data_IF_082439439804
#
_entry.id   IF_082439439804
#
_cell.length_a   1.000
_cell.length_b   1.000
_cell.length_c   1.000
_cell.angle_alpha   90.00
_cell.angle_beta   90.00
_cell.angle_gamma   90.00
#
_symmetry.space_group_name_H-M   'P 1'
#
loop_
_entity.id
_entity.type
_entity.pdbx_description
1 polymer ?
#
# COMPACT_ATOMS: atom_id res chain seq x y z
N UNK A 1 43.32 -10.52 -41.41
CA UNK A 1 43.37 -11.30 -40.55
C UNK A 1 43.83 -11.62 -39.72
N UNK A 2 43.68 -13.57 -39.75
CA UNK A 2 44.81 -14.11 -38.64
C UNK A 2 44.95 -13.61 -37.14
N UNK A 3 44.87 -13.63 -35.55
CA UNK A 3 44.64 -15.38 -35.36
C UNK A 3 43.90 -14.76 -34.10
N UNK A 4 43.64 -16.08 -32.84
CA UNK A 4 43.43 -17.57 -33.03
C UNK A 4 42.31 -17.81 -31.82
N UNK A 5 41.69 -19.18 -31.92
CA UNK A 5 41.08 -19.89 -30.66
C UNK A 5 42.12 -20.09 -29.59
N UNK A 6 41.89 -19.58 -28.28
CA UNK A 6 42.49 -20.46 -27.44
C UNK A 6 42.28 -20.15 -26.12
N UNK A 7 41.18 -20.25 -25.36
CA UNK A 7 41.97 -20.57 -23.51
C UNK A 7 40.64 -21.50 -22.94
N UNK A 8 40.16 -22.39 -23.56
CA UNK A 8 39.53 -23.42 -22.66
C UNK A 8 40.60 -24.14 -21.45
N UNK A 9 40.68 -23.36 -20.85
CA UNK A 9 41.94 -24.38 -19.55
C UNK A 9 42.29 -23.64 -18.70
N UNK A 10 41.08 -23.23 -17.82
CA UNK A 10 41.65 -22.69 -16.75
C UNK A 10 40.19 -23.01 -15.48
N UNK A 11 39.30 -23.76 -15.74
CA UNK A 11 38.07 -24.00 -14.42
C UNK A 11 38.73 -25.44 -14.17
N UNK A 12 40.04 -25.82 -14.19
CA UNK A 12 40.66 -27.11 -13.48
C UNK A 12 40.94 -26.88 -11.96
N UNK A 13 40.83 -25.66 -11.14
CA UNK A 13 41.82 -25.51 -9.80
C UNK A 13 41.08 -24.93 -8.97
N UNK A 14 39.70 -25.33 -8.35
CA UNK A 14 38.85 -24.76 -7.78
C UNK A 14 38.11 -25.65 -6.53
N UNK A 15 38.11 -27.25 -6.78
CA UNK A 15 37.68 -28.01 -6.26
C UNK A 15 38.23 -29.03 -5.11
N UNK A 16 38.71 -28.07 -4.00
CA UNK A 16 40.02 -28.85 -3.02
C UNK A 16 39.63 -27.77 -1.54
N UNK A 17 39.19 -26.64 -1.53
CA UNK A 17 39.10 -26.12 0.09
C UNK A 17 37.46 -26.18 0.33
N UNK A 18 36.66 -26.20 -0.79
CA UNK A 18 34.77 -25.89 -0.51
C UNK A 18 34.53 -27.62 -0.14
N UNK A 19 35.02 -28.54 -0.66
CA UNK A 19 35.02 -30.26 -0.12
C UNK A 19 35.37 -30.78 0.86
N UNK A 20 36.26 -30.14 1.49
CA UNK A 20 36.77 -29.98 2.93
C UNK A 20 35.75 -29.46 3.82
N UNK A 21 35.47 -27.95 3.62
CA UNK A 21 34.71 -27.42 4.70
C UNK A 21 33.03 -27.85 4.34
N UNK A 22 32.60 -28.49 3.37
CA UNK A 22 31.71 -29.36 3.21
C UNK A 22 31.72 -30.63 3.99
N UNK A 23 33.17 -31.58 4.32
CA UNK A 23 33.04 -32.63 5.00
C UNK A 23 32.97 -32.11 6.84
N UNK A 24 33.51 -31.18 6.99
CA UNK A 24 33.62 -30.15 8.22
C UNK A 24 32.46 -30.45 8.59
N UNK A 25 31.17 -29.49 7.68
CA UNK A 25 30.13 -29.45 8.53
C UNK A 25 29.12 -30.54 8.55
N UNK A 26 29.49 -31.54 7.73
CA UNK A 26 28.64 -32.97 8.14
C UNK A 26 29.14 -33.84 9.45
N UNK A 27 30.34 -33.25 9.56
CA UNK A 27 30.49 -34.53 11.05
C UNK A 27 29.63 -34.09 11.87
N UNK A 28 29.23 -33.16 12.59
CA UNK A 28 28.82 -32.89 13.40
C UNK A 28 26.86 -33.51 13.03
N UNK A 29 26.19 -33.21 11.87
CA UNK A 29 25.04 -33.76 11.29
C UNK A 29 25.01 -35.24 11.38
N UNK A 30 25.81 -36.14 11.28
CA UNK A 30 26.43 -37.50 11.35
C UNK A 30 26.85 -38.39 12.93
N UNK A 31 27.02 -37.16 13.76
CA UNK A 31 27.11 -37.47 15.34
C UNK A 31 25.53 -37.56 15.85
N UNK A 32 25.18 -36.41 15.43
CA UNK A 32 23.65 -36.32 16.47
C UNK A 32 22.48 -37.39 15.85
N UNK A 33 22.71 -38.10 14.55
CA UNK A 33 21.93 -39.13 13.88
C UNK A 33 22.18 -40.71 14.29
N UNK A 34 23.46 -40.81 15.12
CA UNK A 34 23.10 -42.00 15.69
C UNK A 34 22.29 -42.44 17.10
N UNK A 35 22.55 -40.90 18.10
CA UNK A 35 21.60 -41.26 19.36
C UNK A 35 19.99 -41.66 19.09
N UNK A 36 19.55 -40.85 18.34
CA UNK A 36 17.92 -40.95 17.16
C UNK A 36 18.20 -42.18 16.64
N UNK A 37 19.21 -43.05 16.32
CA UNK A 37 18.62 -44.54 15.75
C UNK A 37 18.43 -45.55 16.72
N UNK A 38 19.88 -44.94 17.54
CA UNK A 38 19.84 -46.17 19.06
C UNK A 38 18.28 -45.81 19.87
N UNK A 39 17.50 -44.64 19.77
CA UNK A 39 16.67 -44.66 20.79
C UNK A 39 15.37 -45.48 19.76
N UNK A 40 15.25 -45.46 18.62
CA UNK A 40 14.68 -45.68 17.81
C UNK A 40 14.65 -47.60 17.63
N UNK A 41 15.85 -47.90 17.93
CA UNK A 41 15.89 -49.42 18.33
C UNK A 41 15.80 -49.84 19.67
N UNK A 42 15.78 -49.34 20.36
CA UNK A 42 15.49 -49.36 21.99
C UNK A 42 14.21 -49.31 21.70
N UNK A 43 13.06 -48.59 21.73
CA UNK A 43 11.52 -48.12 21.18
C UNK A 43 11.31 -49.47 20.57
N UNK A 44 11.94 -50.66 19.83
CA UNK A 44 11.38 -51.24 18.76
C UNK A 44 11.69 -52.26 20.19
N UNK A 45 12.39 -52.89 21.13
CA UNK A 45 12.15 -53.79 21.72
C UNK A 45 11.89 -54.10 23.65
N UNK A 46 11.34 -53.23 23.59
CA UNK A 46 10.29 -52.85 25.09
C UNK A 46 9.08 -52.63 24.35
N UNK A 47 8.09 -53.45 24.52
CA UNK A 47 6.61 -52.90 24.06
C UNK A 47 6.04 -51.66 25.14
N UNK A 48 5.77 -51.18 24.26
CA UNK A 48 4.35 -49.54 25.42
C UNK A 48 3.96 -50.13 26.34
N UNK A 49 3.97 -49.84 27.51
CA UNK A 49 2.77 -49.88 28.34
C UNK A 49 1.86 -48.72 27.73
N UNK A 50 0.67 -49.40 28.41
CA UNK A 50 -0.26 -48.17 27.37
C UNK A 50 -0.61 -47.09 28.64
N UNK A 51 0.27 -46.51 29.90
CA UNK A 51 0.55 -45.68 30.50
C UNK A 51 1.57 -44.42 30.16
N UNK A 52 2.42 -45.07 28.88
CA UNK A 52 3.79 -44.68 28.58
C UNK A 52 3.53 -43.82 27.18
N UNK A 53 2.64 -44.56 26.50
CA UNK A 53 1.50 -44.18 25.15
C UNK A 53 0.65 -42.99 26.12
N UNK A 54 0.24 -42.77 26.97
CA UNK A 54 -0.96 -42.02 27.57
C UNK A 54 -0.17 -40.63 27.85
N UNK A 55 1.16 -41.14 28.33
CA UNK A 55 1.79 -40.13 28.79
C UNK A 55 2.53 -39.22 27.42
N UNK A 56 2.87 -39.86 26.39
CA UNK A 56 3.21 -39.16 25.23
C UNK A 56 2.36 -38.78 24.06
N UNK A 57 1.43 -38.68 24.05
CA UNK A 57 0.49 -38.43 23.82
C UNK A 57 0.12 -37.07 24.75
N UNK A 58 -0.15 -36.79 25.95
CA UNK A 58 -0.56 -36.29 26.67
C UNK A 58 0.89 -34.91 26.26
N UNK A 59 1.98 -35.11 26.71
CA UNK A 59 3.00 -34.28 26.01
C UNK A 59 3.14 -33.73 24.88
N UNK A 60 2.52 -34.72 23.54
CA UNK A 60 2.56 -34.32 21.97
C UNK A 60 1.27 -33.33 22.38
N UNK A 61 0.06 -33.32 22.96
CA UNK A 61 -0.85 -32.80 22.97
C UNK A 61 -0.73 -31.32 23.10
N UNK A 62 -0.32 -30.87 24.01
CA UNK A 62 0.72 -29.70 24.64
C UNK A 62 1.63 -29.06 24.12
N UNK A 63 2.26 -29.92 23.54
CA UNK A 63 3.72 -29.45 22.31
C UNK A 63 2.73 -28.79 21.72
N UNK A 64 1.67 -29.50 20.82
CA UNK A 64 0.75 -28.80 19.51
C UNK A 64 0.29 -27.81 19.69
N UNK A 65 -0.51 -27.49 21.05
CA UNK A 65 -0.91 -26.51 21.26
C UNK A 65 0.01 -25.22 21.48
N UNK A 66 0.96 -25.59 22.11
CA UNK A 66 2.19 -24.14 22.73
C UNK A 66 2.65 -23.83 20.90
N UNK A 67 2.57 -24.81 20.25
CA UNK A 67 3.34 -24.54 18.44
C UNK A 67 1.98 -23.66 18.19
N UNK A 68 0.61 -24.40 17.94
CA UNK A 68 -0.24 -23.33 17.04
C UNK A 68 -0.40 -22.42 17.26
N UNK A 69 -0.38 -21.72 19.51
CA UNK A 69 -0.57 -20.25 19.58
C UNK A 69 0.75 -19.64 18.57
N UNK A 70 1.89 -20.58 18.61
CA UNK A 70 3.14 -19.69 17.90
C UNK A 70 3.52 -19.09 16.53
N UNK A 71 2.59 -20.38 15.59
CA UNK A 71 2.04 -20.08 14.28
C UNK A 71 1.40 -19.09 14.09
N UNK A 72 0.40 -18.89 14.86
CA UNK A 72 -0.89 -18.19 14.59
C UNK A 72 -0.16 -16.53 14.85
N UNK A 73 -0.03 -16.64 16.18
CA UNK A 73 1.35 -15.12 16.56
C UNK A 73 2.18 -14.77 15.16
N UNK A 74 2.53 -15.72 14.69
CA UNK A 74 4.00 -15.29 13.44
C UNK A 74 2.75 -15.39 12.38
N UNK A 75 2.23 -15.56 11.97
CA UNK A 75 1.07 -15.76 10.67
C UNK A 75 0.51 -14.11 10.98
N UNK A 76 0.05 -13.72 12.15
CA UNK A 76 -0.94 -12.38 12.20
C UNK A 76 0.24 -11.17 12.24
N UNK A 77 1.82 -11.31 12.77
CA UNK A 77 2.97 -10.29 12.41
C UNK A 77 3.23 -10.60 11.38
N UNK A 78 3.18 -11.68 10.47
CA UNK A 78 3.23 -11.31 8.74
C UNK A 78 2.10 -10.42 7.93
N UNK A 79 0.64 -10.67 8.02
CA UNK A 79 -0.23 -10.45 7.68
C UNK A 79 -0.10 -8.97 8.05
N UNK A 80 0.00 -8.35 9.49
CA UNK A 80 -0.14 -6.77 9.50
C UNK A 80 1.04 -6.43 9.16
N UNK A 81 2.24 -6.54 9.17
CA UNK A 81 3.76 -6.23 8.21
C UNK A 81 3.27 -6.12 6.70
N UNK A 82 2.70 -6.88 6.29
CA UNK A 82 2.34 -7.16 4.74
C UNK A 82 1.44 -5.77 4.31
N UNK A 83 0.71 -5.49 5.06
CA UNK A 83 -0.73 -4.86 5.21
C UNK A 83 0.07 -3.65 4.98
N UNK A 84 0.71 -3.81 6.36
CA UNK A 84 1.08 -2.34 6.81
C UNK A 84 1.81 -1.69 5.68
N UNK A 85 3.02 -2.32 5.59
CA UNK A 85 3.68 -2.12 4.03
C UNK A 85 2.88 -1.42 2.22
N UNK A 86 2.10 -2.26 2.19
CA UNK A 86 1.31 -2.37 1.16
C UNK A 86 0.29 -1.48 1.56
N UNK A 87 -0.35 -0.75 2.36
CA UNK A 87 -1.17 0.76 2.44
C UNK A 87 -0.13 1.79 2.63
N UNK A 88 0.67 1.61 3.31
CA UNK A 88 2.09 3.10 3.04
C UNK A 88 2.71 3.45 1.81
N UNK A 89 2.78 2.23 1.07
CA UNK A 89 3.02 2.39 -0.59
C UNK A 89 1.79 3.47 -1.22
N UNK A 90 0.75 2.34 -1.03
CA UNK A 90 -0.28 3.13 -1.35
C UNK A 90 -0.50 4.25 -1.34
N UNK A 91 -0.50 4.76 0.09
CA UNK A 91 -0.99 6.05 0.27
C UNK A 91 0.13 6.97 -0.26
N UNK A 92 1.20 6.49 -0.16
CA UNK A 92 2.30 7.26 -0.50
C UNK A 92 2.25 7.89 -2.21
N UNK A 93 2.33 6.45 -3.06
CA UNK A 93 2.21 6.76 -4.37
C UNK A 93 0.47 7.66 -4.65
N UNK A 94 -0.89 7.37 -3.89
CA UNK A 94 -1.34 8.60 -3.91
C UNK A 94 -1.21 10.34 -3.88
N UNK A 95 -0.40 9.95 -2.62
CA UNK A 95 -0.07 11.66 -2.45
C UNK A 95 1.00 11.95 -3.42
N UNK A 96 1.89 10.98 -3.67
CA UNK A 96 2.69 11.58 -5.07
C UNK A 96 2.29 11.76 -6.73
N UNK A 97 1.28 11.41 -6.64
CA UNK A 97 0.08 11.27 -7.89
C UNK A 97 -0.60 12.86 -7.83
N UNK A 98 -1.61 12.80 -6.64
CA UNK A 98 -2.16 13.85 -6.59
C UNK A 98 -1.38 14.90 -6.51
N UNK A 99 -0.21 15.01 -5.71
CA UNK A 99 0.69 16.01 -6.07
C UNK A 99 1.30 16.56 -6.92
N UNK A 100 1.75 15.58 -7.96
CA UNK A 100 2.09 15.84 -9.63
C UNK A 100 0.79 16.71 -10.28
N UNK A 101 -0.74 16.37 -10.19
CA UNK A 101 -1.80 17.13 -10.69
C UNK A 101 -1.63 18.45 -10.18
N UNK A 102 -1.81 18.38 -8.71
CA UNK A 102 -1.76 19.96 -8.07
C UNK A 102 -0.67 20.73 -8.91
N UNK A 103 0.42 20.08 -8.72
CA UNK A 103 1.43 20.65 -9.39
C UNK A 103 1.15 21.25 -11.03
N UNK A 104 0.48 20.94 -11.77
CA UNK A 104 -0.51 21.45 -13.03
C UNK A 104 -1.48 21.93 -12.82
N UNK A 105 -1.82 21.88 -11.72
CA UNK A 105 -2.80 23.36 -11.65
C UNK A 105 -2.63 24.73 -11.67
N UNK A 106 -3.58 25.46 -12.62
CA UNK A 106 -3.43 27.03 -12.48
C UNK A 106 -4.35 27.68 -11.45
N UNK A 107 -5.09 27.12 -11.68
CA UNK A 107 -6.16 26.96 -10.28
C UNK A 107 -6.98 26.48 -9.48
N UNK A 108 -6.72 26.38 -8.29
CA UNK A 108 -7.60 25.36 -7.70
C UNK A 108 -8.38 26.22 -6.53
N UNK A 109 -9.29 25.28 -6.21
CA UNK A 109 -10.85 25.68 -5.48
C UNK A 109 -10.46 26.03 -4.24
N UNK A 110 -10.51 26.99 -3.68
CA UNK A 110 -9.90 27.46 -1.69
C UNK A 110 -10.91 26.93 -1.40
N UNK A 111 -12.27 26.91 -1.59
CA UNK A 111 -13.40 26.16 -0.56
C UNK A 111 -14.78 25.14 -1.36
N UNK A 112 -14.83 24.51 -0.45
CA UNK A 112 -16.07 23.60 -1.02
C UNK A 112 -17.03 24.03 -2.33
N UNK A 113 -17.24 25.21 -1.65
CA UNK A 113 -18.64 26.31 -2.95
C UNK A 113 -17.93 26.68 -3.51
N UNK A 114 -16.34 26.70 -4.31
CA UNK A 114 -15.86 27.05 -5.83
C UNK A 114 -15.65 25.71 -6.03
N UNK A 115 -15.95 24.69 -5.71
CA UNK A 115 -15.89 22.94 -6.26
C UNK A 115 -17.55 23.50 -7.51
N UNK A 116 -17.11 24.04 -8.19
CA UNK A 116 -18.74 23.89 -9.66
C UNK A 116 -18.68 23.07 -10.33
N UNK A 117 -18.12 21.80 -10.51
CA UNK A 117 -18.27 20.41 -11.16
C UNK A 117 -19.41 19.66 -11.02
N UNK A 118 -20.03 19.62 -11.95
CA UNK A 118 -21.68 18.75 -11.89
C UNK A 118 -21.51 17.04 -11.38
N UNK A 119 -20.02 16.73 -11.93
CA UNK A 119 -19.70 14.95 -12.39
C UNK A 119 -19.14 14.21 -10.83
N UNK A 120 -19.03 14.94 -9.73
CA UNK A 120 -18.99 14.27 -8.66
C UNK A 120 -20.65 13.44 -8.45
N UNK A 121 -20.77 12.08 -8.21
CA UNK A 121 -22.00 11.24 -7.96
C UNK A 121 -22.65 11.66 -6.80
N UNK A 122 -24.51 11.25 -6.34
CA UNK A 122 -24.99 11.60 -5.87
C UNK A 122 -24.54 10.84 -4.39
N UNK A 123 -24.22 11.21 -3.16
CA UNK A 123 -23.70 10.79 -2.03
C UNK A 123 -22.05 10.40 -2.03
N UNK A 124 -21.70 11.14 -3.10
CA UNK A 124 -19.95 11.02 -2.97
C UNK A 124 -19.24 12.33 -2.35
N UNK A 125 -18.49 12.73 -1.82
CA UNK A 125 -18.41 13.82 -1.30
C UNK A 125 -16.91 14.52 -1.50
N UNK A 126 -16.62 15.83 -2.70
CA UNK A 126 -15.64 16.42 -2.96
C UNK A 126 -14.68 16.86 -2.04
N UNK A 127 -13.13 16.55 -2.65
CA UNK A 127 -12.32 16.71 -1.19
C UNK A 127 -10.66 17.43 -1.96
N UNK A 128 -11.06 18.03 -3.15
CA UNK A 128 -9.87 18.67 -3.88
C UNK A 128 -10.88 19.14 -5.20
N UNK A 129 -10.61 20.40 -5.81
CA UNK A 129 -10.75 20.39 -7.29
C UNK A 129 -9.93 21.53 -7.67
N UNK A 130 -10.01 21.48 -9.00
CA UNK A 130 -8.63 22.24 -10.05
C UNK A 130 -8.78 22.29 -11.20
N UNK A 131 -8.32 23.85 -11.55
CA UNK A 131 -8.75 23.72 -12.93
C UNK A 131 -7.14 23.77 -13.55
N UNK A 132 -6.64 23.04 -14.88
CA UNK A 132 -5.64 23.04 -15.38
C UNK A 132 -5.78 24.30 -16.47
N UNK A 133 -4.58 24.73 -16.83
CA UNK A 133 -4.42 25.31 -18.47
C UNK A 133 -4.33 24.32 -19.38
N UNK A 134 -4.89 24.78 -20.72
CA UNK A 134 -5.01 24.21 -22.20
C UNK A 134 -3.79 24.44 -22.83
N UNK A 135 -3.16 22.78 -22.61
CA UNK A 135 -2.02 22.13 -23.17
C UNK A 135 -1.19 23.07 -24.15
N UNK A 136 -2.29 23.19 -25.48
CA UNK A 136 -2.35 23.53 -26.96
C UNK A 136 -1.87 25.12 -26.99
N UNK A 137 -2.39 25.97 -25.62
CA UNK A 137 -2.91 27.61 -25.34
C UNK A 137 -2.60 27.63 -24.25
N UNK A 138 -1.10 27.40 -23.35
CA UNK A 138 -1.09 27.43 -21.68
C UNK A 138 -0.85 29.03 -21.56
N UNK A 139 -0.59 29.73 -22.34
CA UNK A 139 -1.05 31.40 -21.82
C UNK A 139 -2.24 31.92 -21.94
N UNK A 140 -3.36 31.00 -22.16
CA UNK A 140 -4.87 31.45 -22.68
C UNK A 140 -5.16 31.53 -20.64
N UNK A 141 -6.17 31.73 -20.63
CA UNK A 141 -7.69 31.36 -19.40
C UNK A 141 -7.63 29.35 -19.09
N UNK A 142 -7.80 29.25 -17.87
CA UNK A 142 -7.51 27.54 -17.75
C UNK A 142 -9.11 27.33 -18.33
N UNK A 143 -9.01 25.95 -18.61
CA UNK A 143 -10.05 25.29 -18.70
C UNK A 143 -11.28 25.34 -17.76
N UNK A 144 -12.47 25.59 -18.61
CA UNK A 144 -13.60 26.02 -17.84
C UNK A 144 -13.85 24.79 -16.86
N UNK A 145 -13.29 23.53 -17.25
CA UNK A 145 -14.14 22.28 -16.22
C UNK A 145 -12.93 22.14 -15.24
N UNK A 146 -13.51 21.72 -14.02
CA UNK A 146 -12.06 21.50 -12.82
C UNK A 146 -12.03 19.52 -12.77
N UNK A 147 -11.18 19.33 -12.57
CA UNK A 147 -10.11 17.91 -12.26
C UNK A 147 -11.13 18.02 -10.77
N UNK A 148 -11.73 16.88 -10.32
CA UNK A 148 -12.55 16.72 -9.06
C UNK A 148 -12.07 15.63 -8.85
N UNK A 149 -11.82 15.51 -7.28
CA UNK A 149 -11.37 14.52 -6.27
C UNK A 149 -12.34 14.32 -5.15
N UNK A 150 -12.81 13.33 -5.17
CA UNK A 150 -14.22 12.79 -4.62
C UNK A 150 -14.02 11.66 -3.45
N UNK A 151 -14.56 11.60 -2.48
CA UNK A 151 -14.61 10.53 -1.73
C UNK A 151 -15.80 9.63 -1.70
N UNK A 152 -15.66 8.10 -2.37
CA UNK A 152 -17.15 7.60 -2.50
C UNK A 152 -16.96 5.94 -1.92
N UNK A 153 -17.81 5.23 -1.13
CA UNK A 153 -18.05 3.80 -0.32
C UNK A 153 -17.66 3.28 -1.80
N UNK A 154 -17.09 1.78 -2.36
CA UNK A 154 -17.18 0.85 -3.27
C UNK A 154 -18.45 0.17 -3.53
N UNK A 155 -18.88 -0.01 -4.49
CA UNK A 155 -20.07 -0.65 -4.98
C UNK A 155 -20.26 -2.19 -4.42
N UNK A 156 -21.44 -2.61 -4.56
CA UNK A 156 -21.69 -4.20 -4.54
C UNK A 156 -21.34 -4.63 -6.31
N UNK A 157 -20.35 -5.27 -5.80
CA UNK A 157 -19.83 -6.18 -7.31
C UNK A 157 -17.83 -5.01 -8.21
N UNK A 158 -17.72 -4.12 -7.45
CA UNK A 158 -16.58 -3.40 -7.51
C UNK A 158 -15.20 -4.63 -6.59
N UNK A 159 -14.09 -4.46 -7.74
CA UNK A 159 -12.72 -5.39 -6.92
C UNK A 159 -12.26 -4.83 -5.94
N UNK A 160 -13.07 -3.18 -5.27
CA UNK A 160 -12.14 -2.25 -4.66
C UNK A 160 -13.11 -2.39 -3.10
N UNK A 161 -12.29 -2.39 -1.93
CA UNK A 161 -12.67 -2.23 -0.55
C UNK A 161 -12.54 -1.15 0.18
N UNK A 162 -14.15 -0.59 0.72
CA UNK A 162 -14.21 0.28 1.85
C UNK A 162 -14.49 1.70 0.95
N UNK A 163 -13.75 2.83 1.46
CA UNK A 163 -13.96 3.82 0.48
C UNK A 163 -12.60 4.24 0.00
N UNK A 164 -12.66 4.78 -1.19
CA UNK A 164 -12.37 4.85 -2.05
C UNK A 164 -12.04 6.22 -2.64
N UNK A 165 -10.99 6.67 -2.79
CA UNK A 165 -10.53 8.17 -3.50
C UNK A 165 -11.08 7.84 -4.90
N UNK A 166 -11.64 8.64 -5.63
CA UNK A 166 -12.18 8.90 -6.83
C UNK A 166 -11.09 10.33 -7.68
N UNK A 167 -11.28 10.51 -8.86
CA UNK A 167 -10.93 11.23 -9.34
C UNK A 167 -12.03 11.66 -11.06
N UNK A 168 -12.49 12.35 -11.12
CA UNK A 168 -13.01 12.57 -12.69
C UNK A 168 -12.45 13.72 -13.19
N UNK A 169 -12.11 13.65 -14.20
CA UNK A 169 -10.86 14.28 -15.07
C UNK A 169 -10.73 13.69 -16.47
N UNK A 170 -9.49 14.15 -16.99
CA UNK A 170 -9.27 14.00 -18.54
C UNK A 170 -8.48 12.79 -18.20
N UNK A 171 -8.26 11.74 -18.76
CA UNK A 171 -7.18 10.62 -19.61
C UNK A 171 -5.89 10.54 -19.12
N UNK A 172 -5.38 9.79 -18.87
CA UNK A 172 -3.56 9.94 -18.79
C UNK A 172 -2.98 8.93 -19.84
N UNK A 173 -1.98 9.42 -20.48
CA UNK A 173 -0.94 8.47 -21.32
C UNK A 173 -0.20 7.61 -20.46
N UNK A 174 0.54 6.81 -21.25
CA UNK A 174 1.55 5.56 -20.18
C UNK A 174 2.69 6.83 -19.62
N UNK A 175 2.89 8.10 -20.34
CA UNK A 175 3.58 8.94 -19.80
C UNK A 175 3.35 9.78 -18.80
N UNK A 176 1.81 9.89 -18.80
CA UNK A 176 1.33 10.63 -17.49
C UNK A 176 0.91 11.73 -18.02
N UNK A 177 0.60 12.39 -19.43
CA UNK A 177 0.29 13.78 -19.76
C UNK A 177 -1.51 13.39 -20.03
N UNK A 178 -2.44 14.64 -20.36
CA UNK A 178 -3.63 14.85 -20.33
C UNK A 178 -3.95 14.39 -21.76
N UNK A 179 -4.32 13.48 -22.00
CA UNK A 179 -5.16 13.19 -23.12
C UNK A 179 -7.08 13.96 -23.41
N UNK A 180 -6.49 14.65 -24.30
CA UNK A 180 -7.55 15.52 -24.72
C UNK A 180 -8.46 16.09 -23.79
N UNK A 181 -7.64 17.40 -22.87
CA UNK A 181 -8.06 17.84 -21.61
C UNK A 181 -9.32 18.78 -22.01
N UNK A 182 -9.50 19.37 -23.27
CA UNK A 182 -9.85 20.19 -23.83
C UNK A 182 -11.07 19.76 -24.30
N UNK A 183 -11.82 18.44 -24.05
CA UNK A 183 -12.87 17.82 -24.73
C UNK A 183 -13.45 17.09 -23.20
N UNK A 184 -13.89 17.58 -22.33
CA UNK A 184 -15.17 16.82 -21.20
C UNK A 184 -15.84 15.52 -21.47
N UNK A 185 -16.27 15.16 -22.74
CA UNK A 185 -16.82 14.46 -22.88
C UNK A 185 -16.01 12.94 -23.21
N UNK A 186 -14.42 13.06 -22.97
CA UNK A 186 -13.76 11.95 -22.89
C UNK A 186 -13.16 11.64 -21.37
N UNK A 187 -14.03 12.21 -20.64
CA UNK A 187 -13.29 12.60 -19.19
C UNK A 187 -14.41 11.28 -18.74
N UNK A 188 -13.44 10.74 -17.53
CA UNK A 188 -13.99 9.68 -17.03
C UNK A 188 -14.19 9.72 -15.29
N UNK A 189 -14.64 8.85 -14.85
CA UNK A 189 -14.24 9.12 -13.10
C UNK A 189 -13.43 7.99 -12.94
N UNK A 190 -12.33 7.57 -12.15
CA UNK A 190 -10.69 6.42 -12.04
C UNK A 190 -10.65 6.46 -10.81
N UNK A 191 -10.71 5.28 -10.22
CA UNK A 191 -10.31 5.07 -8.70
C UNK A 191 -8.89 5.40 -8.56
N UNK A 192 -8.40 6.06 -7.65
CA UNK A 192 -7.33 6.42 -7.32
C UNK A 192 -6.53 5.70 -6.25
N UNK A 193 -7.37 5.43 -4.98
CA UNK A 193 -6.76 4.10 -3.63
C UNK A 193 -8.28 4.02 -3.48
N UNK A 194 -7.60 2.49 -2.71
CA UNK A 194 -9.23 2.03 -2.01
C UNK A 194 -8.66 2.01 -0.05
N UNK A 195 -9.19 1.48 0.17
CA UNK A 195 -9.02 1.28 2.38
C UNK A 195 -8.61 2.88 2.95
N UNK A 196 -9.24 3.59 2.20
CA UNK A 196 -9.48 5.01 3.07
C UNK A 196 -10.29 4.93 4.59
N UNK A 197 -9.55 5.43 5.45
CA UNK A 197 -10.01 5.43 6.85
C UNK A 197 -11.53 6.15 6.37
N UNK A 198 -12.42 5.57 7.20
CA UNK A 198 -14.44 6.36 7.43
C UNK A 198 -13.96 7.59 8.07
N UNK A 199 -12.89 7.93 8.61
CA UNK A 199 -12.85 9.24 9.63
C UNK A 199 -11.29 9.79 9.22
N UNK A 200 -11.63 10.91 9.36
CA UNK A 200 -9.73 11.44 9.61
C UNK A 200 -9.53 11.57 10.55
N UNK A 201 -7.71 11.19 11.10
CA UNK A 201 -7.05 11.45 11.77
C UNK A 201 -7.00 13.14 12.04
N UNK A 202 -6.91 13.82 13.29
CA UNK A 202 -6.79 15.45 13.38
C UNK A 202 -7.24 16.27 11.94
N UNK A 203 -7.84 16.16 11.90
CA UNK A 203 -8.84 17.20 10.88
C UNK A 203 -8.63 18.59 10.71
N UNK A 204 -7.52 18.72 11.49
CA UNK A 204 -7.18 20.38 11.59
C UNK A 204 -5.67 21.24 10.58
N UNK A 205 -6.93 22.27 9.90
CA UNK A 205 -5.90 22.78 8.75
C UNK A 205 -4.99 23.86 9.70
N UNK A 206 -4.15 24.14 9.11
CA UNK A 206 -3.50 26.00 9.81
C UNK A 206 -4.21 26.21 9.36
N UNK A 207 -3.70 27.80 10.21
CA UNK A 207 -3.77 28.98 9.91
C UNK A 207 -4.38 29.57 8.91
N UNK A 208 -4.75 29.79 7.95
CA UNK A 208 -4.87 30.18 6.34
C UNK A 208 -5.18 29.50 6.08
N UNK A 209 -5.21 28.40 5.96
CA UNK A 209 -5.67 27.31 5.34
C UNK A 209 -7.34 27.05 5.21
N UNK A 210 -8.32 26.63 4.53
CA UNK A 210 -9.60 26.52 4.44
C UNK A 210 -9.86 24.87 4.48
N UNK A 211 -10.37 24.09 5.36
CA UNK A 211 -10.20 22.84 4.92
C UNK A 211 -11.60 22.42 3.89
N UNK A 212 -11.33 21.61 2.87
CA UNK A 212 -12.33 20.41 2.22
C UNK A 212 -12.32 18.98 2.13
N UNK A 213 -13.49 18.61 3.01
CA UNK A 213 -14.67 18.78 3.18
C UNK A 213 -14.97 20.09 4.05
N UNK A 214 -15.55 20.65 4.47
CA UNK A 214 -16.43 21.24 5.62
C UNK A 214 -16.61 21.36 6.93
N UNK A 215 -17.69 20.31 6.56
CA UNK A 215 -18.02 19.24 7.74
C UNK A 215 -17.26 18.33 7.96
N UNK A 216 -18.06 16.93 8.25
CA UNK A 216 -18.07 15.49 8.01
C UNK A 216 -16.17 15.38 7.06
N UNK A 217 -15.11 15.03 8.26
CA UNK A 217 -14.07 14.56 7.35
C UNK A 217 -13.77 12.95 7.09
N UNK A 218 -13.88 12.55 5.70
CA UNK A 218 -13.23 11.11 5.60
C UNK A 218 -12.00 10.47 5.71
N UNK A 219 -11.38 9.56 5.13
CA UNK A 219 -10.43 9.08 5.40
C UNK A 219 -8.75 10.13 4.65
N UNK A 220 -9.58 11.28 3.59
CA UNK A 220 -8.99 11.78 2.50
C UNK A 220 -9.69 13.59 2.52
N UNK A 221 -8.38 14.41 2.56
CA UNK A 221 -9.00 15.89 3.03
C UNK A 221 -7.91 16.34 2.38
N UNK A 222 -8.20 18.02 1.70
CA UNK A 222 -7.26 19.03 1.65
C UNK A 222 -7.33 20.02 2.71
N UNK A 223 -6.54 20.93 2.92
CA UNK A 223 -6.36 21.75 3.53
C UNK A 223 -5.72 23.15 2.16
N UNK A 224 -6.74 23.70 1.88
CA UNK A 224 -5.91 24.59 0.81
C UNK A 224 -6.01 26.03 0.97
N UNK A 225 -4.76 26.88 0.99
CA UNK A 225 -4.68 28.32 1.32
C UNK A 225 -5.66 29.08 0.74
N UNK A 226 -5.61 30.51 1.47
CA UNK A 226 -6.48 31.27 0.69
C UNK A 226 -6.20 31.50 -0.73
N UNK A 227 -6.58 31.65 -1.06
CA UNK A 227 -6.07 31.86 -3.17
C UNK A 227 -5.29 31.34 -3.63
N UNK A 228 -5.63 29.73 -3.10
CA UNK A 228 -5.27 28.30 -4.46
C UNK A 228 -3.89 28.53 -4.61
N UNK A 229 -3.02 28.96 -3.50
CA UNK A 229 -1.72 29.01 -3.99
C UNK A 229 -0.96 27.80 -3.67
N UNK A 230 -1.37 26.86 -2.68
CA UNK A 230 -0.78 25.70 -1.70
C UNK A 230 -1.49 24.83 -1.49
N UNK A 231 -1.55 23.61 -1.32
CA UNK A 231 -2.64 22.78 -1.00
C UNK A 231 -1.85 21.89 0.38
N UNK A 232 -3.06 21.46 1.22
CA UNK A 232 -1.63 20.18 2.07
C UNK A 232 -2.73 19.16 2.01
N UNK A 233 -2.40 18.13 1.33
CA UNK A 233 -2.99 16.75 0.98
C UNK A 233 -2.55 15.93 2.20
N UNK A 234 -4.30 15.21 3.04
CA UNK A 234 -4.22 14.98 3.60
C UNK A 234 -4.59 13.36 3.63
N UNK A 235 -4.04 12.36 4.09
CA UNK A 235 -4.94 11.25 3.90
C UNK A 235 -4.49 9.85 4.36
N UNK A 236 -5.55 9.48 5.18
CA UNK A 236 -5.82 7.98 6.48
C UNK A 236 -6.32 6.87 5.58
N UNK A 237 -5.50 5.59 5.68
CA UNK A 237 -6.33 4.47 6.04
C UNK A 237 -5.98 3.67 6.80
N UNK A 238 -6.97 2.72 7.04
CA UNK A 238 -7.73 1.73 7.90
C UNK A 238 -7.95 0.23 7.61
N UNK A 239 -7.05 -0.65 7.64
CA UNK A 239 -7.96 -2.31 7.03
C UNK A 239 -7.63 -2.77 8.37
N UNK A 240 -8.62 -3.64 8.53
CA UNK A 240 -8.92 -4.40 9.87
C UNK A 240 -8.83 -6.12 8.80
N UNK A 241 -7.35 -6.54 10.22
CA UNK A 241 -7.34 -7.98 9.96
C UNK A 241 -7.51 -9.60 9.86
N UNK A 242 -8.65 -8.86 10.46
CA UNK A 242 -9.97 -10.16 11.43
C UNK A 242 -11.27 -9.48 10.83
N UNK A 243 -12.30 -10.26 10.97
CA UNK A 243 -13.57 -9.98 11.51
C UNK A 243 -14.18 -9.59 12.91
N UNK A 244 -12.94 -9.12 14.10
CA UNK A 244 -13.27 -8.87 15.08
C UNK A 244 -12.64 -7.20 15.10
N UNK A 245 -13.52 -6.45 15.55
CA UNK A 245 -13.52 -5.07 16.19
C UNK A 245 -12.20 -4.57 16.81
N UNK A 246 -11.13 -5.38 17.20
CA UNK A 246 -10.30 -4.99 18.15
C UNK A 246 -9.12 -3.56 17.59
N UNK A 247 -8.86 -3.14 17.95
CA UNK A 247 -7.86 -2.08 17.66
C UNK A 247 -6.36 -2.63 16.98
N UNK A 248 -6.34 -4.09 18.09
CA UNK A 248 -4.95 -4.86 17.97
C UNK A 248 -4.86 -5.01 16.66
N UNK A 249 -5.95 -5.56 15.70
CA UNK A 249 -6.12 -6.31 14.42
C UNK A 249 -6.07 -5.05 13.38
N UNK A 250 -6.19 -3.74 13.82
CA UNK A 250 -5.91 -2.77 12.65
C UNK A 250 -4.71 -2.41 12.43
N UNK A 251 -4.77 -2.03 11.16
CA UNK A 251 -3.35 -1.25 10.62
C UNK A 251 -4.09 -0.09 9.98
N UNK A 252 -3.55 1.17 10.68
CA UNK A 252 -3.78 2.69 10.59
C UNK A 252 -3.04 3.31 9.80
N UNK A 253 -2.77 3.79 9.09
CA UNK A 253 -1.62 4.87 8.53
C UNK A 253 -2.19 6.20 7.85
N UNK A 254 -1.46 7.18 8.19
CA UNK A 254 -1.73 8.72 8.26
C UNK A 254 -0.48 9.27 7.82
N UNK A 255 -0.86 9.97 6.25
CA UNK A 255 0.52 10.65 6.04
C UNK A 255 -0.07 11.74 5.25
N UNK A 256 0.71 13.18 5.04
CA UNK A 256 0.29 14.83 4.84
C UNK A 256 1.59 15.04 3.85
N UNK A 257 1.45 15.09 2.52
CA UNK A 257 2.26 16.42 2.12
C UNK A 257 1.83 17.95 1.69
N UNK A 258 2.64 18.74 1.70
CA UNK A 258 2.51 20.15 0.98
C UNK A 258 2.90 20.62 -0.16
N UNK A 259 1.56 20.92 -1.00
CA UNK A 259 2.51 21.20 -2.28
C UNK A 259 1.95 22.79 -3.13
N UNK A 260 2.40 22.70 -3.95
CA UNK A 260 1.95 24.35 -4.78
C UNK A 260 1.99 23.96 -5.84
N UNK A 261 0.89 24.64 -6.64
CA UNK A 261 0.89 24.42 -8.30
C UNK A 261 2.12 25.57 -8.70
N UNK A 262 2.42 24.62 -9.79
CA UNK A 262 4.09 25.57 -10.56
C UNK A 262 3.17 26.32 -11.91
N UNK A 263 2.06 25.99 -12.13
CA UNK A 263 1.64 27.12 -13.34
C UNK A 263 0.89 28.32 -12.28
N UNK A 264 2.34 29.27 -12.45
CA UNK A 264 1.92 30.17 -12.30
C UNK A 264 0.79 31.72 -12.55
N UNK A 265 0.10 32.22 -11.74
CA UNK A 265 -0.82 33.10 -12.56
C UNK A 265 -0.45 33.61 -12.85
#
# INVERSE_FOLDING_TARGET
MRFYLGYINHLGRLPKKSARLVRQAHQPVRQAHQPVRQAHQLVRQAGFTITEVLLASSMMLIAISVAGIGVTNLLRSNYRANAGTEIQNNLNRTLEFVSDEVRRAKTIADSEAAITSTQVPTGARAVLAFQISDPNNPGQAPLSEQIVYYTQNSQTGDSLTGLVLWRYGPNLDEDGNYITPDNIATWQPSPVTDMLAAAANNPNCPTGFTRIPADTVDGFFACVRDGGNQVILNANAEVNLTTGDTDKDKVKYSVSTRVSPRATN
#
